data_IF_426032000718
#
_entry.id   IF_426032000718
#
_cell.length_a   1.000
_cell.length_b   1.000
_cell.length_c   1.000
_cell.angle_alpha   90.00
_cell.angle_beta   90.00
_cell.angle_gamma   90.00
#
_symmetry.space_group_name_H-M   'P 1'
#
loop_
_entity.id
_entity.type
_entity.pdbx_description
1 polymer ?
#
# COMPACT_ATOMS: atom_id res chain seq x y z
N UNK A 1 -6.54 -14.47 -14.52
CA UNK A 1 -6.14 -13.73 -15.73
C UNK A 1 -7.30 -12.30 -15.75
N UNK A 2 -8.44 -12.94 -15.31
CA UNK A 2 -9.54 -11.68 -15.58
C UNK A 2 -9.05 -10.41 -14.36
N UNK A 3 -8.77 -11.11 -13.60
CA UNK A 3 -8.60 -9.86 -12.03
C UNK A 3 -8.17 -8.62 -12.84
N UNK A 4 -6.79 -9.14 -12.96
CA UNK A 4 -6.02 -8.10 -13.52
C UNK A 4 -6.40 -6.58 -13.91
N UNK A 5 -7.47 -6.85 -15.83
CA UNK A 5 -8.02 -5.99 -16.32
C UNK A 5 -8.97 -4.89 -14.82
N UNK A 6 -10.04 -5.51 -14.08
CA UNK A 6 -10.36 -5.10 -13.18
C UNK A 6 -9.58 -4.15 -12.65
N UNK A 7 -8.66 -4.72 -11.79
CA UNK A 7 -8.00 -3.94 -10.86
C UNK A 7 -7.25 -2.94 -11.53
N UNK A 8 -7.10 -2.97 -12.56
CA UNK A 8 -6.32 -2.09 -13.81
C UNK A 8 -7.83 -0.79 -14.24
N UNK A 9 -8.90 -1.16 -14.25
CA UNK A 9 -9.85 -0.58 -14.72
C UNK A 9 -10.23 0.36 -13.01
N UNK A 10 -10.28 -0.05 -12.43
CA UNK A 10 -10.25 0.55 -10.92
C UNK A 10 -9.42 1.67 -10.95
N UNK A 11 -8.44 1.56 -10.63
CA UNK A 11 -7.21 2.30 -10.67
C UNK A 11 -6.91 3.55 -11.54
N UNK A 12 -7.84 3.14 -12.78
CA UNK A 12 -7.70 3.74 -13.70
C UNK A 12 -8.89 4.75 -13.73
N UNK A 13 -10.05 4.38 -13.45
CA UNK A 13 -10.82 5.17 -12.73
C UNK A 13 -10.50 6.69 -11.07
N UNK A 14 -9.32 5.81 -10.66
CA UNK A 14 -9.07 6.31 -9.18
C UNK A 14 -8.16 7.53 -9.60
N UNK A 15 -7.50 7.04 -10.75
CA UNK A 15 -6.46 8.07 -11.18
C UNK A 15 -7.26 9.28 -11.99
N UNK A 16 -8.36 8.62 -12.64
CA UNK A 16 -9.34 9.81 -13.36
C UNK A 16 -9.29 10.87 -12.54
N UNK A 17 -10.37 10.83 -11.60
CA UNK A 17 -10.63 11.23 -10.07
C UNK A 17 -9.47 12.26 -9.48
N UNK A 18 -8.39 11.66 -9.46
CA UNK A 18 -7.83 12.03 -8.32
C UNK A 18 -7.52 11.88 -6.88
N UNK A 19 -8.42 10.96 -6.97
CA UNK A 19 -8.32 10.33 -5.65
C UNK A 19 -7.55 9.71 -4.83
N UNK A 20 -6.60 9.28 -5.43
CA UNK A 20 -5.13 8.36 -4.96
C UNK A 20 -4.27 9.55 -4.27
N UNK A 21 -4.20 10.92 -5.75
CA UNK A 21 -3.61 12.04 -5.01
C UNK A 21 -4.35 12.97 -3.69
N UNK A 22 -5.42 12.83 -3.76
CA UNK A 22 -6.04 13.45 -2.63
C UNK A 22 -5.54 12.90 -1.46
N UNK A 23 -6.13 11.59 -1.25
CA UNK A 23 -5.45 10.96 -0.04
C UNK A 23 -3.77 11.09 0.18
N UNK A 24 -3.09 10.45 -0.82
CA UNK A 24 -1.68 10.83 -0.27
C UNK A 24 -1.37 12.19 -0.02
N UNK A 25 -1.83 13.10 -0.55
CA UNK A 25 -1.27 14.73 -0.19
C UNK A 25 -1.49 14.83 0.91
N UNK A 26 -3.02 14.60 1.63
CA UNK A 26 -3.29 14.44 3.31
C UNK A 26 -1.76 13.90 4.15
N UNK A 27 -1.72 12.93 3.76
CA UNK A 27 -0.81 12.15 4.79
C UNK A 27 1.03 12.79 4.42
N UNK A 28 0.97 13.36 3.15
CA UNK A 28 2.51 14.48 2.67
C UNK A 28 1.99 15.67 3.29
N UNK A 29 1.09 16.58 3.88
CA UNK A 29 0.88 17.42 4.30
C UNK A 29 1.04 17.80 5.51
N UNK A 30 0.87 16.61 6.22
CA UNK A 30 1.29 16.15 7.60
C UNK A 30 2.93 15.67 8.23
N UNK A 31 3.27 15.12 7.02
CA UNK A 31 4.80 14.61 7.18
C UNK A 31 5.95 15.63 7.29
N UNK A 32 6.77 15.34 7.98
CA UNK A 32 8.29 15.81 7.07
C UNK A 32 9.58 15.22 7.08
N UNK A 33 10.53 15.66 6.57
CA UNK A 33 11.19 14.69 5.79
C UNK A 33 11.67 13.09 6.53
N UNK A 34 11.72 12.84 7.99
CA UNK A 34 11.72 11.76 8.30
C UNK A 34 10.60 10.42 8.64
N UNK A 35 9.30 11.50 8.79
CA UNK A 35 8.13 10.78 9.16
C UNK A 35 7.46 10.68 8.09
N UNK A 36 8.18 11.53 6.66
CA UNK A 36 7.31 11.02 5.03
C UNK A 36 7.39 9.34 4.78
N UNK A 37 8.25 8.57 4.83
CA UNK A 37 8.39 6.76 4.65
C UNK A 37 7.36 6.46 5.68
N UNK A 38 6.88 6.58 7.11
CA UNK A 38 5.70 6.35 8.05
C UNK A 38 4.58 7.05 7.14
N UNK A 39 3.86 8.01 7.07
CA UNK A 39 3.29 8.37 6.57
C UNK A 39 2.76 7.62 4.98
N UNK A 40 3.94 7.45 4.44
CA UNK A 40 3.61 6.94 2.73
C UNK A 40 3.54 5.63 2.66
N UNK A 41 3.97 4.74 3.91
CA UNK A 41 3.20 3.31 4.42
C UNK A 41 1.91 3.53 4.83
N UNK A 42 1.52 4.14 5.33
CA UNK A 42 -0.11 4.06 5.53
C UNK A 42 -1.00 4.66 4.97
N UNK A 43 -0.43 5.62 3.87
CA UNK A 43 -1.02 6.16 2.85
C UNK A 43 -1.46 4.99 1.49
N UNK A 44 0.04 4.11 1.85
CA UNK A 44 -0.28 3.79 0.68
C UNK A 44 -1.66 2.14 0.85
N UNK A 45 -1.38 1.70 2.08
CA UNK A 45 -2.24 0.99 2.65
C UNK A 45 -3.59 1.41 2.61
N UNK A 46 -3.78 2.69 2.76
CA UNK A 46 -5.18 3.14 2.62
C UNK A 46 -5.34 3.47 1.40
N UNK A 47 -4.91 3.58 0.18
CA UNK A 47 -5.16 3.40 -1.44
C UNK A 47 -5.88 2.24 -1.82
N UNK A 48 -4.86 0.81 -1.31
CA UNK A 48 -4.72 -0.50 -1.37
C UNK A 48 -5.96 -0.92 -1.51
N UNK A 49 -6.51 -0.39 -0.69
CA UNK A 49 -8.21 -0.90 0.12
C UNK A 49 -9.10 -1.18 -0.99
N UNK A 50 -8.98 0.05 -2.13
CA UNK A 50 -9.37 -0.05 -3.09
C UNK A 50 -9.64 -0.46 -4.38
N UNK A 51 -8.65 -0.38 -4.53
CA UNK A 51 -7.87 -1.53 -6.05
C UNK A 51 -6.37 -1.94 -5.66
N UNK A 52 -6.62 -3.37 -5.56
CA UNK A 52 -5.12 -4.00 -4.73
C UNK A 52 -4.49 -4.62 -6.64
N UNK A 53 -3.57 -3.40 -6.58
CA UNK A 53 -2.90 -3.75 -7.59
C UNK A 53 -1.21 -2.75 -7.57
N UNK A 54 -0.51 -3.78 -7.47
CA UNK A 54 0.73 -3.26 -7.26
C UNK A 54 1.89 -2.35 -8.34
N UNK A 55 1.22 -2.85 -9.69
CA UNK A 55 1.93 -2.00 -10.62
C UNK A 55 1.28 -0.59 -10.87
N UNK A 56 -0.17 -0.79 -11.00
CA UNK A 56 -1.19 0.45 -10.85
C UNK A 56 -0.73 1.47 -9.92
N UNK A 57 -0.87 0.73 -8.37
CA UNK A 57 -0.70 1.97 -7.66
C UNK A 57 0.71 2.19 -7.42
N UNK A 58 1.73 1.77 -8.06
CA UNK A 58 2.96 2.11 -8.26
C UNK A 58 3.30 3.52 -8.69
N UNK A 59 2.38 2.90 -10.54
CA UNK A 59 2.19 3.99 -11.34
C UNK A 59 1.70 5.43 -11.03
N UNK A 60 0.76 5.39 -10.13
CA UNK A 60 -0.21 6.30 -9.88
C UNK A 60 0.27 6.82 -8.31
N UNK A 61 0.46 6.15 -7.62
CA UNK A 61 0.96 6.91 -6.57
C UNK A 61 2.38 7.11 -6.09
N UNK A 62 3.20 5.86 -6.87
CA UNK A 62 4.98 6.24 -6.73
C UNK A 62 5.23 7.22 -7.22
N UNK A 63 4.91 7.98 -8.49
CA UNK A 63 5.45 9.42 -8.54
C UNK A 63 5.45 10.64 -7.71
N UNK A 64 4.11 10.43 -7.18
CA UNK A 64 3.55 11.43 -6.21
C UNK A 64 4.35 11.52 -4.81
N UNK A 65 4.39 10.65 -4.52
CA UNK A 65 5.14 10.19 -3.55
C UNK A 65 7.13 10.38 -3.46
N UNK A 66 7.35 9.91 -4.73
CA UNK A 66 8.53 10.41 -5.15
C UNK A 66 9.01 11.88 -5.37
N UNK A 67 8.09 12.89 -6.07
CA UNK A 67 7.91 14.19 -5.78
C UNK A 67 7.78 14.65 -4.36
N UNK A 68 6.88 14.13 -3.27
CA UNK A 68 6.73 14.43 -2.33
C UNK A 68 8.12 14.18 -1.35
N UNK A 69 8.61 13.38 -1.53
CA UNK A 69 10.04 12.80 -0.97
C UNK A 69 11.08 14.35 -1.67
N UNK A 70 11.24 14.96 -2.78
CA UNK A 70 11.96 15.65 -3.50
C UNK A 70 11.39 16.82 -2.59
N UNK A 71 10.30 17.19 -2.74
CA UNK A 71 9.90 18.55 -2.06
C UNK A 71 10.40 18.91 -0.60
N UNK A 72 10.56 17.60 0.11
CA UNK A 72 10.60 17.87 1.78
C UNK A 72 11.88 17.84 2.24
N UNK A 73 12.76 17.10 1.12
CA UNK A 73 14.48 16.52 0.48
C UNK A 73 14.16 15.23 1.64
N UNK A 74 13.54 14.41 1.63
CA UNK A 74 13.64 13.03 2.25
C UNK A 74 13.85 11.74 1.95
N UNK A 75 14.48 10.76 1.87
CA UNK A 75 15.10 9.98 1.30
C UNK A 75 13.96 9.31 0.43
N UNK A 76 14.80 9.66 -1.06
CA UNK A 76 13.19 8.63 -1.92
C UNK A 76 13.49 7.43 -2.14
N UNK A 77 14.26 6.46 -1.36
CA UNK A 77 14.69 4.92 -1.44
C UNK A 77 13.29 4.63 -0.48
N UNK A 78 13.63 4.81 1.03
CA UNK A 78 13.08 4.78 1.71
C UNK A 78 11.56 5.13 1.73
N UNK A 79 11.24 6.41 0.90
CA UNK A 79 9.59 6.52 0.54
C UNK A 79 9.17 5.60 -0.25
N UNK A 80 9.90 5.22 -1.46
CA UNK A 80 9.56 4.07 -2.50
C UNK A 80 9.05 2.97 -1.77
N UNK A 81 10.33 2.53 -1.07
CA UNK A 81 9.79 1.33 -0.30
C UNK A 81 9.03 1.26 0.63
N UNK A 82 8.55 2.25 1.72
CA UNK A 82 7.45 2.30 2.31
C UNK A 82 5.60 2.24 1.67
N UNK A 83 6.00 2.61 0.52
CA UNK A 83 4.95 2.67 -0.28
C UNK A 83 4.81 0.82 -1.04
N UNK A 84 5.84 0.31 -1.49
CA UNK A 84 5.61 -1.17 -1.60
C UNK A 84 5.00 -2.00 -0.03
N UNK A 85 5.56 -1.27 0.82
CA UNK A 85 5.46 -1.94 2.20
C UNK A 85 4.24 -2.12 2.69
N UNK A 86 3.50 -0.65 2.19
CA UNK A 86 2.30 -0.65 2.84
C UNK A 86 0.98 -0.92 1.52
N UNK A 87 1.69 -1.34 0.29
CA UNK A 87 0.55 -2.12 -0.51
C UNK A 87 0.67 -3.43 -0.38
N UNK A 88 2.01 -4.49 0.17
CA UNK A 88 2.24 -5.62 0.86
C UNK A 88 1.19 -6.29 1.73
N UNK A 89 1.08 -4.89 2.73
CA UNK A 89 0.60 -5.22 4.14
C UNK A 89 -0.99 -4.93 3.87
N UNK A 90 -1.53 -4.33 3.11
CA UNK A 90 -2.89 -4.24 2.78
C UNK A 90 -3.60 -5.81 2.15
N UNK A 91 -2.36 -6.36 1.20
CA UNK A 91 -2.72 -7.70 0.69
C UNK A 91 -3.38 -9.18 1.80
N UNK A 92 -2.43 -8.63 2.89
CA UNK A 92 -2.91 -9.40 4.24
C UNK A 92 -4.67 -9.38 4.66
N UNK A 93 -5.00 -8.47 4.79
CA UNK A 93 -6.27 -7.87 4.77
C UNK A 93 -7.48 -8.46 3.35
N UNK A 94 -6.97 -8.11 2.23
CA UNK A 94 -7.06 -8.76 1.01
C UNK A 94 -6.74 -9.82 0.01
N UNK A 95 -6.54 -11.16 0.80
CA UNK A 95 -5.59 -12.21 0.26
C UNK A 95 -6.05 -12.24 -1.30
N UNK A 96 -6.53 -11.70 -2.25
CA UNK A 96 -6.76 -12.03 -3.66
C UNK A 96 -5.48 -13.21 -4.06
N UNK A 97 -4.58 -13.03 -3.54
CA UNK A 97 -3.39 -13.81 -3.86
C UNK A 97 -3.48 -15.12 -3.97
N UNK A 98 -4.29 -15.32 -2.92
CA UNK A 98 -4.03 -17.09 -2.26
C UNK A 98 -5.51 -17.55 -2.62
N UNK A 99 -6.25 -17.01 -3.66
CA UNK A 99 -7.47 -17.68 -4.58
C UNK A 99 -6.49 -18.81 -5.13
N UNK A 100 -6.06 -18.53 -6.20
CA UNK A 100 -5.74 -20.02 -6.94
C UNK A 100 -5.40 -21.18 -6.00
N UNK A 101 -4.70 -20.72 -4.78
CA UNK A 101 -4.11 -21.89 -3.80
C UNK A 101 -5.37 -22.54 -3.12
N UNK A 102 -6.09 -21.68 -2.42
CA UNK A 102 -7.36 -22.09 -1.38
C UNK A 102 -8.38 -22.56 -2.40
N UNK A 103 -8.34 -23.05 -4.18
CA UNK A 103 -8.90 -23.51 -5.45
C UNK A 103 -8.30 -24.98 -5.29
N UNK A 104 -6.83 -24.76 -5.32
CA UNK A 104 -6.80 -26.40 -5.19
C UNK A 104 -6.43 -27.10 -3.97
N UNK A 105 -6.31 -26.61 -2.89
CA UNK A 105 -6.67 -27.14 -1.39
C UNK A 105 -8.37 -27.08 -1.13
N UNK A 106 -9.01 -26.74 -2.02
CA UNK A 106 -10.55 -26.81 -1.69
C UNK A 106 -11.07 -26.35 -0.22
N UNK A 107 -10.24 -25.33 -0.19
CA UNK A 107 -10.64 -23.88 1.33
C UNK A 107 -11.47 -23.04 0.58
N UNK A 108 -12.03 -22.71 1.31
CA UNK A 108 -12.95 -21.60 1.32
C UNK A 108 -12.29 -20.16 1.64
N UNK A 109 -12.47 -18.83 1.09
CA UNK A 109 -11.88 -17.84 1.77
C UNK A 109 -11.76 -17.48 3.64
N UNK A 110 -13.36 -17.68 3.99
CA UNK A 110 -13.39 -17.28 5.20
C UNK A 110 -12.46 -18.56 6.09
N UNK A 111 -12.11 -19.79 5.47
CA UNK A 111 -11.13 -20.52 6.40
C UNK A 111 -9.77 -19.86 6.82
N UNK A 112 -9.31 -19.16 5.79
CA UNK A 112 -7.79 -18.47 5.87
C UNK A 112 -8.06 -17.37 6.81
N UNK A 113 -8.88 -16.06 6.58
CA UNK A 113 -9.18 -14.71 6.51
C UNK A 113 -8.57 -14.64 8.46
N UNK A 114 -9.41 -15.11 9.37
CA UNK A 114 -8.88 -15.26 10.48
C UNK A 114 -7.13 -15.11 10.75
N UNK A 115 -6.76 -15.54 9.61
CA UNK A 115 -5.22 -15.82 9.91
C UNK A 115 -4.64 -14.57 9.22
N UNK A 116 -4.58 -14.29 8.15
CA UNK A 116 -4.20 -13.06 7.48
C UNK A 116 -4.51 -12.04 7.69
N UNK A 117 -5.93 -11.69 8.39
CA UNK A 117 -5.73 -10.55 9.23
C UNK A 117 -5.38 -10.41 10.96
N UNK A 118 -5.13 -11.69 11.53
CA UNK A 118 -4.06 -11.58 12.38
C UNK A 118 -2.42 -11.74 12.28
N UNK A 119 -1.90 -12.10 11.14
CA UNK A 119 -0.98 -11.49 10.79
C UNK A 119 -0.76 -10.21 10.35
N UNK A 120 -1.65 -9.27 9.67
CA UNK A 120 -1.73 -8.14 9.29
C UNK A 120 -1.68 -7.31 10.30
N UNK A 121 -2.38 -7.75 11.73
CA UNK A 121 -2.25 -7.11 12.92
C UNK A 121 -0.93 -7.16 13.09
N UNK A 122 -0.22 -8.32 13.25
CA UNK A 122 1.48 -8.33 13.59
C UNK A 122 2.05 -7.74 12.57
N UNK A 123 1.90 -7.45 11.43
CA UNK A 123 2.93 -6.33 10.16
C UNK A 123 2.39 -4.88 10.06
N UNK A 124 1.31 -4.69 11.18
CA UNK A 124 1.11 -3.72 11.04
C UNK A 124 2.10 -2.82 11.86
N UNK A 125 2.57 -3.60 13.03
CA UNK A 125 3.15 -2.98 14.63
C UNK A 125 4.65 -3.08 14.02
N UNK A 126 5.01 -4.28 13.35
CA UNK A 126 6.59 -4.39 12.75
C UNK A 126 6.73 -3.19 11.66
N UNK A 127 5.95 -2.66 10.54
CA UNK A 127 6.44 -2.28 9.41
C UNK A 127 5.94 -0.39 9.81
N UNK A 128 5.39 -0.69 10.82
CA UNK A 128 4.91 0.78 11.71
C UNK A 128 6.27 1.32 12.49
N UNK A 129 6.42 0.51 13.30
CA UNK A 129 7.62 0.83 14.19
C UNK A 129 9.18 0.87 13.49
N UNK A 130 9.14 -0.13 12.51
CA UNK A 130 10.38 -0.51 12.01
C UNK A 130 11.21 1.18 10.83
N UNK A 131 9.75 1.24 10.02
CA UNK A 131 9.09 2.13 9.10
C UNK A 131 9.32 3.56 9.44
N UNK A 132 9.03 3.66 11.24
CA UNK A 132 9.51 4.92 11.20
C UNK A 132 10.99 4.83 12.12
N UNK A 133 11.07 4.02 12.74
CA UNK A 133 12.90 4.42 13.51
C UNK A 133 13.89 4.74 12.02
N UNK A 134 13.22 3.75 10.64
CA UNK A 134 14.23 3.93 10.07
C UNK A 134 14.76 5.51 9.10
N UNK A 135 13.19 5.95 9.54
CA UNK A 135 13.01 7.03 8.80
C UNK A 135 14.12 8.30 9.88
N UNK A 136 14.53 8.40 10.49
CA UNK A 136 15.06 9.32 11.68
C UNK A 136 16.59 8.48 11.47
N UNK A 137 17.01 7.26 10.93
CA UNK A 137 18.82 6.79 10.75
C UNK A 137 19.08 7.26 9.22
#
# INVERSE_FOLDING_TARGET
>A
MLQYPFYAGIMAIMAGSGLVNTIAKWFVDISTPQTLPFWGLISSFVINFFAPSAGGHWAIQGPFMVEAAKNLNADMAKTAMSVMMGNAWNDLVQPFWLLPTLAISRLQLRDIMGYTVLDAIWVCIVFSVGILIWGYM
#
